data_IF_524638333386
#
_entry.id   IF_524638333386
#
_cell.length_a   1.000
_cell.length_b   1.000
_cell.length_c   1.000
_cell.angle_alpha   90.00
_cell.angle_beta   90.00
_cell.angle_gamma   90.00
#
_symmetry.space_group_name_H-M   'P 1'
#
loop_
_entity.id
_entity.type
_entity.pdbx_description
1 polymer ?
#
# COMPACT_ATOMS: atom_id res chain seq x y z
N UNK A 1 -0.55 -33.81 -1.10
CA UNK A 1 -0.22 -32.50 -1.89
C UNK A 1 0.04 -31.66 -0.56
N UNK A 2 1.46 -30.82 -0.47
CA UNK A 2 1.47 -30.19 0.51
C UNK A 2 1.19 -28.52 -0.20
N UNK A 3 0.28 -28.36 0.21
CA UNK A 3 0.11 -26.51 0.73
C UNK A 3 0.90 -25.97 1.47
N UNK A 4 2.11 -25.60 0.88
CA UNK A 4 3.08 -24.79 1.32
C UNK A 4 2.24 -23.45 1.53
N UNK A 5 1.18 -23.16 2.75
CA UNK A 5 1.21 -21.77 3.39
C UNK A 5 2.30 -20.98 3.17
N UNK A 6 1.44 -20.32 2.00
CA UNK A 6 2.90 -18.99 1.44
C UNK A 6 2.56 -18.03 2.74
N UNK A 7 3.86 -17.90 3.59
CA UNK A 7 3.74 -16.93 4.66
C UNK A 7 3.67 -15.93 4.15
N UNK A 8 2.66 -14.86 4.86
CA UNK A 8 2.31 -13.67 4.64
C UNK A 8 3.82 -12.66 4.92
N UNK A 9 4.07 -12.28 3.38
CA UNK A 9 4.94 -11.53 3.23
C UNK A 9 5.80 -9.98 4.05
N UNK A 10 6.49 -9.84 4.35
CA UNK A 10 6.70 -8.60 5.50
C UNK A 10 6.17 -7.91 4.79
N UNK A 11 7.09 -7.40 3.10
CA UNK A 11 6.16 -5.98 2.77
C UNK A 11 5.47 -6.35 1.69
N UNK A 12 4.53 -5.65 1.05
CA UNK A 12 4.16 -5.39 -0.57
C UNK A 12 4.80 -4.51 -1.31
N UNK A 13 4.91 -5.02 -2.33
CA UNK A 13 5.37 -4.34 -3.59
C UNK A 13 4.26 -3.30 -3.86
N UNK A 14 5.02 -2.70 -5.00
CA UNK A 14 3.91 -1.52 -5.54
C UNK A 14 3.22 -1.89 -6.33
N UNK A 15 3.54 -2.96 -7.18
CA UNK A 15 2.72 -3.78 -7.89
C UNK A 15 1.68 -4.65 -7.23
N UNK A 16 1.82 -5.14 -6.26
CA UNK A 16 0.89 -6.11 -5.23
C UNK A 16 -0.44 -5.12 -4.62
N UNK A 17 0.54 -3.60 -4.08
CA UNK A 17 -0.84 -3.11 -3.42
C UNK A 17 -1.92 -2.56 -4.77
N UNK A 18 -0.97 -1.95 -5.98
CA UNK A 18 -1.89 -1.39 -6.71
C UNK A 18 -3.24 -2.70 -7.36
N UNK A 19 -2.76 -3.80 -7.41
CA UNK A 19 -3.74 -4.90 -6.95
C UNK A 19 -4.92 -5.02 -6.37
N UNK A 20 -4.43 -5.05 -5.23
CA UNK A 20 -5.56 -5.26 -3.52
C UNK A 20 -6.26 -3.78 -3.87
N UNK A 21 -5.69 -2.92 -4.09
CA UNK A 21 -6.23 -1.33 -4.17
C UNK A 21 -7.14 -1.38 -5.45
N UNK A 22 -7.09 -2.26 -6.45
CA UNK A 22 -7.83 -2.04 -7.78
C UNK A 22 -7.52 -0.68 -8.43
N UNK A 23 -6.24 -0.72 -8.51
CA UNK A 23 -5.75 0.63 -8.64
C UNK A 23 -4.14 0.98 -9.46
N UNK A 24 -4.31 2.17 -10.28
CA UNK A 24 -3.55 2.32 -11.05
C UNK A 24 -1.63 2.35 -10.01
N UNK A 25 -0.86 1.61 -10.46
CA UNK A 25 0.87 2.44 -9.92
C UNK A 25 1.02 3.82 -10.30
N UNK A 26 0.45 4.21 -11.06
CA UNK A 26 0.67 5.75 -11.37
C UNK A 26 -0.37 6.48 -10.14
N UNK A 27 -1.71 5.92 -10.14
CA UNK A 27 -2.65 6.95 -8.90
C UNK A 27 -1.76 7.21 -7.88
N UNK A 28 -1.43 5.31 -6.96
CA UNK A 28 -0.80 5.83 -6.26
C UNK A 28 0.55 6.68 -6.42
N UNK A 29 1.56 6.60 -6.77
CA UNK A 29 2.26 7.76 -6.94
C UNK A 29 1.84 8.85 -6.88
N UNK A 30 0.86 9.78 -7.74
CA UNK A 30 0.17 10.78 -7.47
C UNK A 30 -0.03 10.94 -6.21
N UNK A 31 -1.19 10.31 -5.60
CA UNK A 31 -1.49 9.82 -4.03
C UNK A 31 -0.19 10.64 -3.47
N UNK A 32 0.69 10.02 -3.41
CA UNK A 32 1.90 10.30 -2.42
C UNK A 32 2.30 11.47 -2.86
N UNK A 33 3.02 11.99 -4.01
CA UNK A 33 3.23 12.99 -4.70
C UNK A 33 2.53 14.25 -4.33
N UNK A 34 1.04 14.08 -4.38
CA UNK A 34 0.37 15.11 -4.04
C UNK A 34 0.44 15.33 -2.54
N UNK A 35 0.32 14.87 -1.33
CA UNK A 35 0.33 14.89 -0.26
C UNK A 35 1.88 15.63 0.63
N UNK A 36 2.47 14.73 -0.36
CA UNK A 36 4.51 15.32 0.03
C UNK A 36 4.18 16.60 -0.45
N UNK A 37 3.85 17.24 -1.31
CA UNK A 37 3.65 18.66 -2.52
C UNK A 37 2.99 19.91 -1.78
N UNK A 38 1.75 19.58 -1.64
CA UNK A 38 0.35 20.38 -1.66
C UNK A 38 0.23 20.43 0.13
N UNK A 39 0.37 19.38 0.88
CA UNK A 39 0.07 19.38 2.19
C UNK A 39 -1.67 18.42 2.24
N UNK A 40 -2.03 17.53 0.33
CA UNK A 40 -3.02 16.85 0.55
C UNK A 40 -3.48 16.16 1.51
N UNK A 41 -4.61 15.50 2.32
CA UNK A 41 -4.52 14.78 3.60
C UNK A 41 -5.52 13.54 2.14
N UNK A 42 -5.15 13.02 1.20
CA UNK A 42 -5.21 11.82 0.38
C UNK A 42 -5.31 10.66 1.37
N UNK A 43 -5.92 9.81 1.53
CA UNK A 43 -5.83 8.84 1.95
C UNK A 43 -4.62 7.31 1.15
N UNK A 44 -3.80 7.46 1.69
CA UNK A 44 -2.19 6.94 1.31
C UNK A 44 -1.85 5.73 1.81
N UNK A 45 -1.53 4.49 1.66
CA UNK A 45 -0.91 3.49 2.86
C UNK A 45 -0.13 3.78 3.35
N UNK A 46 0.65 3.06 4.50
CA UNK A 46 1.58 3.34 5.26
C UNK A 46 2.72 2.38 4.18
N UNK A 47 3.92 3.62 4.08
CA UNK A 47 5.19 3.09 3.30
C UNK A 47 6.34 3.77 3.28
N UNK A 48 7.42 2.73 3.48
CA UNK A 48 9.15 3.23 3.39
C UNK A 48 9.08 3.08 1.84
N UNK A 49 10.28 4.42 1.84
CA UNK A 49 10.75 4.78 0.29
C UNK A 49 12.40 3.96 0.73
N UNK A 50 12.95 2.70 0.10
CA UNK A 50 14.19 2.50 -0.12
C UNK A 50 14.24 1.91 -1.29
N UNK A 51 15.61 2.72 -1.77
CA UNK A 51 16.59 3.06 -3.18
C UNK A 51 15.44 3.05 -4.09
N UNK A 52 14.95 3.52 -3.75
CA UNK A 52 13.40 4.26 -5.02
C UNK A 52 12.67 3.44 -5.21
N UNK A 53 12.28 2.30 -4.67
CA UNK A 53 11.10 1.81 -4.30
C UNK A 53 10.70 2.09 -2.74
N UNK A 54 9.12 1.72 -3.27
CA UNK A 54 8.21 1.80 -2.33
C UNK A 54 7.86 0.18 -1.89
N UNK A 55 8.29 0.34 -0.67
CA UNK A 55 7.40 -0.88 0.10
C UNK A 55 6.48 -1.01 1.28
N UNK A 56 5.57 -1.57 1.13
CA UNK A 56 4.53 -1.36 1.96
C UNK A 56 4.30 -2.48 3.26
N UNK A 57 4.32 -1.94 4.22
CA UNK A 57 4.43 -3.75 5.53
C UNK A 57 3.19 -3.47 5.31
N UNK A 58 3.44 -5.37 5.55
CA UNK A 58 2.06 -5.94 5.53
C UNK A 58 1.47 -5.49 5.90
N UNK A 59 1.43 -5.63 7.94
CA UNK A 59 0.64 -5.70 9.32
C UNK A 59 0.20 -4.02 9.12
N UNK A 60 0.92 -3.35 8.73
CA UNK A 60 0.30 -1.74 8.39
C UNK A 60 -0.69 -1.42 7.52
N UNK A 61 -0.37 -1.80 6.40
CA UNK A 61 -1.06 -1.78 5.23
C UNK A 61 -2.40 -2.35 5.25
N UNK A 62 -2.29 -3.80 5.70
CA UNK A 62 -3.86 -4.47 6.37
C UNK A 62 -4.67 -3.52 7.02
N UNK A 63 -3.90 -3.20 8.48
CA UNK A 63 -4.60 -2.37 9.19
C UNK A 63 -5.27 -1.40 8.38
N UNK A 64 -4.54 -0.22 7.55
CA UNK A 64 -4.84 0.69 6.87
C UNK A 64 -6.37 0.40 5.85
N UNK A 65 -6.21 -0.64 5.43
CA UNK A 65 -7.58 -1.04 4.81
C UNK A 65 -8.19 -1.72 5.57
N UNK A 66 -8.26 -2.13 6.45
CA UNK A 66 -9.39 -2.37 7.51
C UNK A 66 -9.92 -0.91 7.58
N UNK A 67 -9.70 -0.25 8.54
CA UNK A 67 -9.73 1.43 8.87
C UNK A 67 -10.52 2.22 7.47
N UNK A 68 -10.26 1.65 6.41
CA UNK A 68 -11.21 2.35 5.29
C UNK A 68 -12.66 1.69 4.89
N UNK A 69 -12.36 0.50 5.67
CA UNK A 69 -14.03 -0.14 5.37
C UNK A 69 -14.88 0.33 6.58
N UNK A 70 -14.41 0.68 7.56
CA UNK A 70 -14.89 1.11 8.88
C UNK A 70 -16.05 2.44 8.99
N UNK A 71 -15.50 2.90 7.93
CA UNK A 71 -15.58 4.61 7.38
C UNK A 71 -17.15 4.36 6.00
N UNK A 72 -17.65 3.73 5.72
CA UNK A 72 -18.93 3.91 5.13
C UNK A 72 -19.78 3.09 6.00
#
# INVERSE_FOLDING_TARGET
MNRLSKTKPDFYLLEEVAAILRSSKRTIYNRIYRNRLYGECNPVPPYIKMNGKLLFPSKDFDKWIDNQKTND
#
